data_IF_140202051637
#
_entry.id   IF_140202051637
#
_cell.length_a   1.000
_cell.length_b   1.000
_cell.length_c   1.000
_cell.angle_alpha   90.00
_cell.angle_beta   90.00
_cell.angle_gamma   90.00
#
_symmetry.space_group_name_H-M   'P 1'
#
loop_
_entity.id
_entity.type
_entity.pdbx_description
1 polymer ?
#
# COMPACT_ATOMS: atom_id res chain seq x y z
N UNK A 1 23.05 -24.26 -32.71
CA UNK A 1 22.75 -22.35 -33.47
C UNK A 1 21.52 -22.78 -33.25
N UNK A 2 20.94 -20.77 -32.42
CA UNK A 2 19.87 -20.52 -31.54
C UNK A 2 19.59 -18.99 -32.70
N UNK A 3 18.09 -19.08 -32.60
CA UNK A 3 17.65 -17.27 -33.42
C UNK A 3 17.83 -16.86 -31.97
N UNK A 4 18.26 -15.33 -32.98
CA UNK A 4 18.40 -13.90 -32.20
C UNK A 4 18.02 -13.41 -32.63
N UNK A 5 17.97 -12.20 -32.14
CA UNK A 5 17.58 -10.61 -32.64
C UNK A 5 19.10 -9.87 -33.04
N UNK A 6 18.96 -9.40 -34.40
CA UNK A 6 20.07 -8.69 -34.91
C UNK A 6 19.35 -7.90 -36.01
N UNK A 7 19.56 -6.50 -35.06
CA UNK A 7 19.21 -5.37 -36.53
C UNK A 7 17.52 -5.27 -36.88
N UNK A 8 16.73 -5.87 -36.30
CA UNK A 8 15.23 -5.84 -36.11
C UNK A 8 14.93 -7.26 -36.57
N UNK A 9 15.96 -8.11 -37.34
CA UNK A 9 15.94 -9.29 -38.01
C UNK A 9 16.09 -10.65 -36.76
N UNK A 10 15.05 -11.91 -37.06
CA UNK A 10 15.60 -13.12 -36.55
C UNK A 10 16.31 -14.37 -37.18
N UNK A 11 17.40 -13.71 -37.55
CA UNK A 11 18.76 -14.78 -38.20
C UNK A 11 18.95 -16.19 -36.74
N UNK A 12 19.27 -16.91 -37.47
CA UNK A 12 20.04 -18.42 -36.57
C UNK A 12 21.39 -18.57 -37.04
N UNK A 13 21.94 -17.94 -35.40
CA UNK A 13 23.15 -17.65 -35.31
C UNK A 13 23.75 -18.49 -34.49
N UNK A 14 25.52 -18.81 -34.17
CA UNK A 14 26.06 -19.85 -33.00
C UNK A 14 25.76 -18.98 -31.59
N UNK A 15 25.64 -19.83 -30.62
CA UNK A 15 25.51 -19.57 -29.15
C UNK A 15 26.41 -18.51 -28.92
N UNK A 16 27.73 -18.46 -29.55
CA UNK A 16 29.06 -17.87 -28.81
C UNK A 16 28.71 -16.29 -29.55
N UNK A 17 28.14 -16.23 -30.50
CA UNK A 17 27.42 -14.37 -30.56
C UNK A 17 26.19 -13.94 -30.04
N UNK A 18 25.81 -14.61 -29.34
CA UNK A 18 24.33 -13.63 -28.49
C UNK A 18 25.27 -13.43 -27.20
N UNK A 19 25.04 -11.59 -27.01
CA UNK A 19 25.53 -11.17 -26.08
C UNK A 19 24.76 -11.13 -24.75
N UNK A 20 23.43 -11.37 -25.17
CA UNK A 20 22.46 -11.09 -24.20
C UNK A 20 21.39 -12.58 -24.49
N UNK A 21 20.54 -12.94 -23.15
CA UNK A 21 19.80 -14.01 -23.09
C UNK A 21 18.59 -13.04 -22.19
N UNK A 22 17.54 -14.30 -21.96
CA UNK A 22 16.65 -14.05 -21.19
C UNK A 22 17.17 -15.21 -19.88
N UNK A 23 16.90 -14.73 -18.91
CA UNK A 23 16.88 -15.70 -18.02
C UNK A 23 16.19 -16.69 -17.50
N UNK A 24 15.08 -16.30 -17.39
CA UNK A 24 13.78 -17.56 -17.53
C UNK A 24 12.61 -17.08 -18.25
N UNK A 25 12.08 -18.05 -19.60
CA UNK A 25 10.55 -17.62 -20.19
C UNK A 25 9.72 -16.98 -19.16
N UNK A 26 9.46 -16.85 -18.21
CA UNK A 26 8.18 -16.52 -17.27
C UNK A 26 8.56 -14.77 -17.14
N UNK A 27 9.63 -14.59 -17.80
CA UNK A 27 9.74 -12.93 -17.36
C UNK A 27 8.76 -12.12 -18.35
N UNK A 28 8.65 -12.76 -19.55
CA UNK A 28 7.10 -12.25 -20.04
C UNK A 28 6.16 -11.70 -19.27
N UNK A 29 5.66 -12.60 -18.25
CA UNK A 29 4.44 -12.18 -17.33
C UNK A 29 4.67 -10.76 -16.70
N UNK A 30 3.77 -10.31 -16.37
CA UNK A 30 3.90 -8.84 -15.44
C UNK A 30 4.06 -9.40 -14.15
N UNK A 31 4.25 -8.41 -13.02
CA UNK A 31 4.27 -8.73 -11.74
C UNK A 31 2.98 -9.19 -11.49
N UNK A 32 2.22 -8.15 -11.57
CA UNK A 32 0.53 -8.92 -11.26
C UNK A 32 0.13 -10.38 -11.58
N UNK A 33 0.50 -10.14 -13.01
CA UNK A 33 -0.11 -11.76 -13.39
C UNK A 33 0.97 -12.52 -12.64
N UNK A 34 1.70 -12.59 -12.35
CA UNK A 34 3.00 -13.38 -11.75
C UNK A 34 2.70 -13.95 -9.78
N UNK A 35 1.75 -12.88 -9.98
CA UNK A 35 0.67 -12.96 -8.33
C UNK A 35 -0.18 -13.62 -8.41
N UNK A 36 -0.84 -14.14 -9.36
CA UNK A 36 -1.63 -14.97 -9.19
C UNK A 36 -1.43 -16.57 -9.14
N UNK A 37 -2.09 -16.96 -8.21
CA UNK A 37 -1.72 -18.60 -7.77
C UNK A 37 -2.33 -19.23 -8.87
N UNK A 38 -1.99 -20.21 -9.02
CA UNK A 38 -2.20 -21.52 -10.19
C UNK A 38 -2.99 -20.76 -11.38
N UNK A 39 -2.55 -19.92 -12.25
CA UNK A 39 -2.38 -18.97 -12.95
C UNK A 39 -2.67 -19.92 -14.49
N UNK A 40 -2.11 -21.12 -14.44
CA UNK A 40 -2.23 -21.54 -15.60
C UNK A 40 -3.56 -22.59 -15.64
N UNK A 41 -4.44 -22.14 -14.44
CA UNK A 41 -6.00 -22.75 -14.34
C UNK A 41 -6.68 -22.03 -14.98
N UNK A 42 -6.66 -20.91 -15.08
CA UNK A 42 -7.10 -19.53 -15.51
C UNK A 42 -7.13 -19.52 -16.76
N UNK A 43 -8.36 -18.95 -17.72
CA UNK A 43 -8.32 -18.60 -18.57
C UNK A 43 -8.01 -17.05 -18.88
N UNK A 44 -7.15 -16.73 -20.34
CA UNK A 44 -6.37 -15.53 -20.14
C UNK A 44 -7.50 -14.30 -19.88
N UNK A 45 -8.38 -14.19 -20.47
CA UNK A 45 -9.42 -12.82 -20.23
C UNK A 45 -9.49 -12.78 -18.93
N UNK A 46 -9.62 -13.82 -17.89
CA UNK A 46 -9.98 -13.67 -16.80
C UNK A 46 -8.99 -13.57 -15.26
N UNK A 47 -7.90 -14.10 -16.62
CA UNK A 47 -6.53 -13.84 -15.54
C UNK A 47 -6.14 -12.35 -15.77
N UNK A 48 -6.14 -11.53 -17.20
CA UNK A 48 -6.31 -10.29 -17.63
C UNK A 48 -6.85 -9.24 -16.24
N UNK A 49 -8.17 -9.88 -16.34
CA UNK A 49 -9.04 -9.21 -15.22
C UNK A 49 -8.53 -9.06 -13.56
N UNK A 50 -8.56 -10.27 -13.13
CA UNK A 50 -7.66 -10.24 -12.16
C UNK A 50 -6.50 -9.46 -11.49
N UNK A 51 -5.42 -9.57 -12.67
CA UNK A 51 -4.50 -8.44 -13.10
C UNK A 51 -4.80 -7.29 -12.45
N UNK A 52 -5.59 -7.15 -13.07
CA UNK A 52 -6.17 -5.36 -13.19
C UNK A 52 -6.64 -5.12 -11.48
N UNK A 53 -7.63 -5.84 -11.21
CA UNK A 53 -7.85 -5.75 -10.28
C UNK A 53 -7.64 -5.87 -9.06
N UNK A 54 -5.96 -6.55 -8.52
CA UNK A 54 -5.25 -6.41 -8.09
C UNK A 54 -4.38 -5.30 -7.97
N UNK A 55 -4.16 -4.34 -9.23
CA UNK A 55 -3.45 -2.54 -9.13
C UNK A 55 -4.69 -1.89 -8.71
N UNK A 56 -5.59 -2.17 -8.58
CA UNK A 56 -6.72 -1.02 -8.02
C UNK A 56 -7.30 -1.93 -6.52
N UNK A 57 -6.59 -2.38 -5.63
CA UNK A 57 -6.87 -2.80 -4.35
C UNK A 57 -6.76 -1.72 -3.77
N UNK A 58 -7.61 -1.25 -2.65
CA UNK A 58 -7.65 -0.24 -1.40
C UNK A 58 -6.50 -0.87 -0.02
N UNK A 59 -5.89 -0.11 0.01
CA UNK A 59 -5.38 -0.69 1.31
C UNK A 59 -6.32 -0.87 2.53
N UNK A 60 -6.51 -1.70 3.17
CA UNK A 60 -7.21 -2.05 4.63
C UNK A 60 -6.73 -1.39 5.59
N UNK A 61 -7.53 -1.25 6.65
CA UNK A 61 -7.04 -1.06 7.67
C UNK A 61 -6.51 -2.05 8.49
N UNK A 62 -6.65 -3.23 8.47
CA UNK A 62 -6.38 -4.86 8.64
C UNK A 62 -6.23 -5.40 7.74
N UNK A 63 -4.86 -5.62 7.10
CA UNK A 63 -4.81 -6.32 5.88
C UNK A 63 -4.42 -7.77 6.19
N UNK A 64 -4.34 -8.78 5.38
CA UNK A 64 -3.99 -10.68 5.62
C UNK A 64 -3.24 -10.47 4.92
N UNK A 65 -2.12 -11.44 4.82
CA UNK A 65 -1.35 -12.09 4.14
C UNK A 65 -2.02 -13.12 3.58
N UNK A 66 -1.67 -13.30 1.98
CA UNK A 66 -2.96 -14.48 1.45
C UNK A 66 -1.95 -16.03 2.28
N UNK A 67 -3.08 -17.05 2.30
CA UNK A 67 -2.46 -18.48 3.03
C UNK A 67 -2.54 -19.28 1.82
N UNK A 68 -2.85 -18.38 0.09
CA UNK A 68 -1.56 -19.57 -1.01
C UNK A 68 -1.07 -18.13 -1.66
N UNK A 69 -0.17 -18.13 -2.06
CA UNK A 69 0.90 -17.06 -3.12
C UNK A 69 1.70 -17.78 -3.87
N UNK A 70 2.40 -17.21 -4.53
CA UNK A 70 3.22 -17.51 -5.61
C UNK A 70 4.68 -17.66 -5.00
N UNK A 71 4.86 -16.66 -3.81
CA UNK A 71 6.21 -16.47 -3.09
C UNK A 71 6.87 -15.09 -4.13
N UNK A 72 6.25 -14.44 -4.49
CA UNK A 72 6.96 -13.26 -5.45
C UNK A 72 6.05 -12.31 -4.42
N UNK A 73 5.47 -12.17 -3.51
CA UNK A 73 4.74 -11.19 -2.75
C UNK A 73 5.72 -10.71 -1.60
N UNK A 74 6.64 -11.47 -1.09
CA UNK A 74 7.73 -10.57 -0.27
C UNK A 74 8.73 -10.01 -0.61
N UNK A 75 9.03 -10.43 -2.16
CA UNK A 75 9.97 -9.66 -2.89
C UNK A 75 9.00 -8.46 -3.62
N UNK A 76 8.21 -8.52 -4.11
CA UNK A 76 7.36 -7.14 -4.35
C UNK A 76 7.16 -5.74 -3.13
N UNK A 77 7.14 -6.81 -2.46
CA UNK A 77 6.84 -5.64 -0.97
C UNK A 77 7.89 -5.33 -0.32
N UNK A 78 9.28 -5.64 -0.51
CA UNK A 78 10.65 -5.17 -0.55
C UNK A 78 10.93 -4.06 -1.24
N UNK A 79 11.12 -4.43 -2.86
CA UNK A 79 10.79 -4.07 -3.70
C UNK A 79 10.41 -2.56 -4.24
N UNK A 80 9.06 -2.32 -3.51
CA UNK A 80 8.17 -1.34 -3.41
C UNK A 80 8.74 -0.49 -2.68
N UNK A 81 9.86 -0.51 -1.75
CA UNK A 81 9.95 0.36 -0.72
C UNK A 81 8.88 1.09 0.11
N UNK A 82 7.68 -0.03 0.69
CA UNK A 82 6.53 0.36 1.66
C UNK A 82 7.12 -0.35 2.71
N UNK A 83 8.16 -0.82 2.82
CA UNK A 83 8.79 -1.54 4.15
C UNK A 83 9.11 -0.69 4.32
N UNK A 84 10.02 -0.44 5.49
CA UNK A 84 11.59 -0.02 5.99
C UNK A 84 12.21 -1.44 6.47
N UNK A 85 13.33 -1.64 6.03
CA UNK A 85 14.25 -2.65 6.23
C UNK A 85 15.82 -1.84 6.65
N UNK A 86 15.96 -2.79 8.09
CA UNK A 86 17.32 -2.55 8.40
C UNK A 86 18.63 -2.73 6.89
N UNK A 87 19.33 -1.87 7.48
CA UNK A 87 20.73 -1.55 6.53
C UNK A 87 21.89 -2.16 6.80
N UNK A 88 22.07 -2.36 8.26
CA UNK A 88 22.81 -3.29 9.00
C UNK A 88 22.15 -3.88 10.16
N UNK A 89 23.18 -4.93 10.83
CA UNK A 89 23.21 -5.22 12.15
C UNK A 89 23.44 -4.38 12.75
N UNK A 90 22.43 -4.21 14.03
CA UNK A 90 22.32 -3.21 14.85
C UNK A 90 20.97 -3.70 16.20
N UNK A 91 21.09 -2.66 17.11
CA UNK A 91 20.27 -2.64 18.29
C UNK A 91 19.30 -1.36 17.99
N UNK A 92 17.68 -1.97 18.30
CA UNK A 92 16.65 -0.49 18.17
C UNK A 92 17.05 -0.01 19.77
N UNK A 93 16.98 1.59 19.36
CA UNK A 93 17.55 1.86 21.32
C UNK A 93 15.87 2.72 21.36
N UNK A 94 15.12 3.09 20.43
CA UNK A 94 14.05 3.79 20.37
C UNK A 94 12.66 3.42 19.57
N UNK A 95 11.70 3.46 20.13
CA UNK A 95 10.52 3.12 18.88
C UNK A 95 9.03 3.74 19.54
N UNK A 96 8.81 4.77 18.76
CA UNK A 96 7.34 4.88 19.08
C UNK A 96 6.41 5.00 18.10
N UNK A 97 5.11 5.24 17.86
CA UNK A 97 4.36 5.53 16.60
C UNK A 97 5.13 6.02 15.33
N UNK A 98 5.90 7.52 15.47
CA UNK A 98 6.28 8.04 14.86
C UNK A 98 7.56 8.11 14.34
N UNK A 99 8.68 7.43 15.11
CA UNK A 99 10.33 7.15 14.80
C UNK A 99 10.56 5.73 15.45
N UNK A 100 11.34 5.22 14.35
CA UNK A 100 12.24 4.22 14.82
C UNK A 100 13.63 4.67 14.92
N UNK A 101 14.32 4.33 15.91
CA UNK A 101 15.93 4.67 16.11
C UNK A 101 16.57 3.56 16.42
N UNK A 102 17.90 3.49 15.67
CA UNK A 102 18.20 2.07 15.23
C UNK A 102 20.03 2.32 15.62
N UNK A 103 20.82 1.74 16.27
CA UNK A 103 22.16 2.25 16.85
C UNK A 103 22.95 0.68 15.93
N UNK A 104 23.37 1.13 14.97
CA UNK A 104 24.08 0.29 13.88
C UNK A 104 25.77 -0.61 14.51
N UNK A 105 25.78 -1.40 14.38
CA UNK A 105 27.31 -2.41 14.98
C UNK A 105 28.12 -2.14 13.55
N UNK A 106 28.98 -1.25 13.46
CA UNK A 106 30.48 -0.55 12.45
C UNK A 106 31.02 -1.21 12.79
N UNK A 107 31.77 -1.91 12.23
CA UNK A 107 33.41 -2.27 12.17
C UNK A 107 34.61 -0.63 12.00
N UNK A 108 35.78 -0.66 12.54
CA UNK A 108 36.55 0.27 12.49
C UNK A 108 36.81 0.52 10.81
N UNK A 109 36.81 -0.03 10.08
CA UNK A 109 36.77 -0.16 8.85
C UNK A 109 35.89 0.65 8.08
N UNK A 110 34.34 0.28 8.47
CA UNK A 110 33.22 0.78 7.75
C UNK A 110 33.26 2.44 8.33
N UNK A 111 33.29 3.01 9.08
CA UNK A 111 33.88 3.92 9.83
C UNK A 111 34.77 5.18 9.51
N UNK A 112 35.62 4.20 8.48
CA UNK A 112 36.66 5.20 7.76
C UNK A 112 36.35 5.53 6.49
N UNK A 113 35.20 4.38 6.02
CA UNK A 113 34.83 4.86 4.70
C UNK A 113 33.65 5.35 4.65
N UNK A 114 32.70 5.25 5.43
CA UNK A 114 31.29 6.10 5.16
C UNK A 114 31.74 7.16 6.46
N UNK A 115 30.86 8.17 6.21
CA UNK A 115 30.65 9.43 6.80
C UNK A 115 29.09 9.16 7.68
N UNK A 116 28.57 7.98 8.04
CA UNK A 116 27.44 7.89 8.05
C UNK A 116 27.66 7.96 9.54
N UNK A 117 26.66 8.09 10.43
CA UNK A 117 26.21 8.09 11.73
C UNK A 117 25.79 6.70 12.24
N UNK A 118 26.27 6.02 13.48
CA UNK A 118 26.61 4.79 13.73
C UNK A 118 24.49 4.97 14.06
N UNK A 119 24.49 6.16 14.45
CA UNK A 119 22.70 6.02 14.84
C UNK A 119 21.91 6.79 14.00
N UNK A 120 20.81 5.77 13.48
CA UNK A 120 20.01 6.13 12.26
C UNK A 120 18.71 6.59 12.47
N UNK A 121 18.06 6.95 12.53
CA UNK A 121 16.35 7.42 12.91
C UNK A 121 15.58 7.44 11.43
N UNK A 122 14.58 6.78 11.29
CA UNK A 122 13.50 6.98 10.74
C UNK A 122 12.47 7.28 10.74
N UNK A 123 11.80 8.18 10.29
CA UNK A 123 10.30 8.62 10.60
C UNK A 123 9.63 7.80 9.53
N UNK A 124 8.52 7.35 10.23
CA UNK A 124 6.90 6.75 10.01
C UNK A 124 6.44 7.80 9.43
N UNK A 125 5.60 7.59 8.07
CA UNK A 125 4.60 8.33 7.57
C UNK A 125 3.67 7.89 7.85
N UNK A 126 2.47 8.85 9.04
CA UNK A 126 1.25 8.61 9.57
C UNK A 126 -0.40 9.20 8.43
N UNK A 127 -0.67 8.41 8.20
CA UNK A 127 -2.14 8.83 7.43
C UNK A 127 -1.94 9.75 6.29
N UNK A 128 -1.04 9.76 5.32
CA UNK A 128 -0.75 10.24 4.35
C UNK A 128 -1.59 10.20 2.83
N UNK A 129 -2.56 11.02 2.90
CA UNK A 129 -3.21 11.09 1.23
C UNK A 129 -2.30 10.60 0.27
N UNK A 130 -3.34 10.14 -0.33
CA UNK A 130 -3.03 9.08 -1.81
C UNK A 130 -3.44 10.22 -2.87
N UNK A 131 -3.04 10.11 -4.50
CA UNK A 131 -3.39 10.51 -5.47
C UNK A 131 -5.36 10.06 -5.69
N UNK A 132 -5.67 8.62 -4.72
CA UNK A 132 -6.73 7.80 -5.06
C UNK A 132 -7.32 8.43 -3.45
N UNK A 133 -7.01 9.32 -2.80
CA UNK A 133 -7.89 9.77 -1.88
C UNK A 133 -7.58 8.14 -0.46
N UNK A 134 -6.65 7.52 -0.28
CA UNK A 134 -6.51 6.99 0.34
C UNK A 134 -5.56 6.95 1.39
N UNK A 135 -5.24 6.31 2.47
CA UNK A 135 -4.33 5.99 3.27
C UNK A 135 -3.17 5.64 3.15
N UNK A 136 -1.94 6.38 3.50
CA UNK A 136 -0.40 5.64 4.05
C UNK A 136 -0.52 5.94 5.23
N UNK A 137 0.36 4.46 5.86
CA UNK A 137 0.70 4.63 7.18
C UNK A 137 1.38 3.77 7.65
N UNK A 138 2.14 3.73 8.06
CA UNK A 138 3.81 2.99 8.54
C UNK A 138 3.36 2.12 9.91
N UNK A 139 3.56 1.57 10.06
CA UNK A 139 3.50 0.80 11.51
C UNK A 139 4.79 0.04 12.22
N UNK A 140 5.40 0.66 13.38
CA UNK A 140 6.09 -0.73 13.54
C UNK A 140 5.93 -1.56 13.96
N UNK A 141 7.10 -2.88 13.72
CA UNK A 141 6.78 -4.21 14.16
C UNK A 141 8.13 -4.39 15.23
N UNK A 142 9.14 -3.86 15.28
CA UNK A 142 10.36 -3.54 16.33
C UNK A 142 9.98 -2.86 17.42
N UNK A 143 10.49 -3.78 18.84
CA UNK A 143 10.38 -3.32 20.22
C UNK A 143 11.99 -2.61 20.59
N UNK A 144 11.77 -1.92 21.20
CA UNK A 144 13.34 -1.23 22.04
C UNK A 144 13.55 -2.31 22.44
N UNK A 145 15.13 -2.07 22.41
CA UNK A 145 16.34 -3.67 22.54
C UNK A 145 16.25 -4.37 22.32
N UNK A 146 15.47 -4.82 20.90
CA UNK A 146 15.40 -5.92 19.76
C UNK A 146 16.63 -5.79 19.34
N UNK A 147 17.54 -6.93 18.49
CA UNK A 147 18.39 -6.81 18.13
C UNK A 147 17.84 -7.40 16.55
N UNK A 148 18.38 -6.72 15.46
CA UNK A 148 17.88 -6.66 14.19
C UNK A 148 19.29 -6.72 13.13
N UNK A 149 18.91 -7.38 12.08
CA UNK A 149 19.83 -7.90 11.22
C UNK A 149 19.42 -7.20 9.77
N UNK A 150 20.77 -6.91 9.11
CA UNK A 150 20.92 -6.59 7.90
C UNK A 150 19.48 -7.15 6.45
N UNK A 151 18.42 -6.24 6.24
CA UNK A 151 17.43 -6.70 5.50
C UNK A 151 16.37 -6.89 6.10
N UNK A 152 16.34 -6.70 7.91
CA UNK A 152 15.12 -7.43 8.82
C UNK A 152 14.12 -6.04 8.76
N UNK A 153 12.64 -6.38 8.63
CA UNK A 153 11.97 -5.11 8.07
C UNK A 153 11.44 -4.75 9.72
N UNK A 154 11.50 -3.67 9.68
CA UNK A 154 11.13 -2.78 11.04
C UNK A 154 10.06 -1.87 11.12
N UNK A 155 9.21 -1.55 9.64
CA UNK A 155 8.11 -1.05 9.79
C UNK A 155 7.30 -1.70 8.50
N UNK A 156 6.03 -2.40 8.70
CA UNK A 156 5.39 -2.54 7.72
C UNK A 156 4.74 -0.87 7.11
N UNK A 157 3.88 -1.00 5.77
CA UNK A 157 3.68 -0.47 5.65
C UNK A 157 1.55 -0.63 5.41
N UNK A 158 1.30 0.26 4.06
CA UNK A 158 -0.09 -0.18 3.61
C UNK A 158 -0.34 -1.65 2.88
N UNK A 159 -0.77 -2.33 3.08
CA UNK A 159 -1.17 -3.74 2.57
C UNK A 159 0.08 -4.83 2.23
N UNK A 160 0.59 -4.46 3.65
CA UNK A 160 1.68 -5.39 3.95
C UNK A 160 1.35 -6.06 5.27
N UNK A 161 1.80 -7.18 5.36
CA UNK A 161 1.61 -7.98 6.45
C UNK A 161 2.99 -9.08 6.66
N UNK A 162 3.38 -9.24 7.74
CA UNK A 162 4.85 -10.12 8.37
C UNK A 162 5.65 -10.02 7.08
N UNK A 163 5.60 -8.50 6.63
CA UNK A 163 6.75 -8.13 5.49
C UNK A 163 6.60 -8.76 4.21
N UNK A 164 5.42 -9.31 3.98
CA UNK A 164 4.80 -9.51 2.54
C UNK A 164 3.27 -8.90 2.08
N UNK A 165 3.39 -8.85 0.63
CA UNK A 165 1.79 -7.83 0.15
C UNK A 165 0.79 -8.45 0.14
N UNK A 166 -0.24 -7.72 0.94
CA UNK A 166 -1.55 -8.11 1.70
C UNK A 166 -2.53 -7.56 1.29
N UNK A 167 -3.12 -7.80 -0.08
CA UNK A 167 -4.10 -6.77 -0.99
C UNK A 167 -5.33 -6.97 -0.08
N UNK A 168 -5.96 -7.80 0.73
CA UNK A 168 -7.23 -8.27 0.91
C UNK A 168 -6.72 -9.45 2.55
N UNK A 169 -8.15 -10.14 2.71
CA UNK A 169 -8.20 -10.76 3.82
C UNK A 169 -8.66 -11.95 2.83
N UNK A 170 -7.86 -12.97 3.75
CA UNK A 170 -8.83 -14.43 3.71
C UNK A 170 -10.19 -14.39 4.09
N UNK A 171 -11.16 -14.91 3.22
CA UNK A 171 -12.44 -15.08 3.73
C UNK A 171 -12.58 -16.93 3.18
N UNK A 172 -13.57 -17.33 4.24
CA UNK A 172 -14.08 -18.58 3.81
C UNK A 172 -15.66 -18.27 3.16
N UNK A 173 -15.60 -19.02 1.81
CA UNK A 173 -16.66 -18.84 0.81
C UNK A 173 -16.79 -19.95 0.87
N UNK A 174 -18.78 -20.18 0.33
CA UNK A 174 -18.92 -21.31 -0.14
C UNK A 174 -20.02 -20.56 -1.20
N UNK A 175 -19.49 -21.83 -2.77
CA UNK A 175 -20.00 -21.62 -4.15
C UNK A 175 -21.37 -22.43 -3.89
N UNK A 176 -22.42 -21.45 -4.43
CA UNK A 176 -23.94 -22.25 -3.83
C UNK A 176 -24.83 -21.02 -3.99
N UNK A 177 -26.30 -21.85 -4.35
CA UNK A 177 -27.04 -20.45 -4.79
C UNK A 177 -27.73 -20.15 -3.40
N UNK A 178 -28.11 -19.06 -3.42
CA UNK A 178 -28.29 -18.92 -1.68
C UNK A 178 -29.89 -17.67 -1.66
N UNK A 179 -31.44 -18.87 -1.92
CA UNK A 179 -32.65 -17.68 -1.97
C UNK A 179 -32.58 -16.95 -3.21
N UNK A 180 -32.02 -17.33 -4.10
CA UNK A 180 -31.81 -16.11 -5.30
C UNK A 180 -31.07 -14.71 -5.04
N UNK A 181 -30.84 -14.80 -3.91
CA UNK A 181 -29.97 -13.04 -3.67
C UNK A 181 -28.54 -13.22 -3.96
N UNK A 182 -28.00 -14.46 -4.62
CA UNK A 182 -26.83 -14.52 -5.07
C UNK A 182 -26.90 -14.60 -6.90
N UNK A 183 -27.90 -14.16 -7.78
CA UNK A 183 -28.08 -14.18 -8.74
C UNK A 183 -27.48 -13.43 -9.97
N UNK A 184 -26.90 -14.09 -10.99
CA UNK A 184 -25.55 -13.49 -11.86
C UNK A 184 -24.41 -13.44 -10.63
N UNK A 185 -23.71 -12.12 -10.82
CA UNK A 185 -22.66 -11.42 -10.05
C UNK A 185 -22.74 -10.99 -8.47
N UNK A 186 -24.26 -11.41 -7.99
CA UNK A 186 -24.04 -10.94 -7.01
C UNK A 186 -23.97 -11.66 -5.46
N UNK A 187 -22.83 -10.81 -5.11
CA UNK A 187 -22.81 -11.86 -3.25
C UNK A 187 -23.10 -11.44 -2.17
N UNK A 188 -23.45 -12.52 -1.76
CA UNK A 188 -24.16 -12.42 -0.37
C UNK A 188 -22.81 -12.47 0.91
N UNK A 189 -22.72 -11.23 1.94
CA UNK A 189 -21.73 -11.52 2.50
C UNK A 189 -22.54 -11.19 3.81
N UNK A 190 -21.40 -12.15 4.92
CA UNK A 190 -22.08 -12.32 6.59
C UNK A 190 -21.82 -11.01 6.82
N UNK A 191 -22.81 -10.44 7.85
CA UNK A 191 -22.92 -9.50 8.34
C UNK A 191 -21.53 -9.72 9.55
N UNK A 192 -20.91 -10.52 9.81
CA UNK A 192 -19.37 -9.99 10.61
C UNK A 192 -18.44 -9.66 9.89
N UNK A 193 -18.60 -9.77 8.43
CA UNK A 193 -17.38 -9.07 7.62
C UNK A 193 -17.68 -7.35 7.98
N UNK A 194 -18.62 -6.48 8.29
CA UNK A 194 -18.90 -5.26 8.67
C UNK A 194 -18.63 -4.91 10.18
N UNK A 195 -19.48 -5.68 10.76
CA UNK A 195 -19.10 -6.00 12.47
C UNK A 195 -17.57 -5.74 13.17
N UNK A 196 -16.84 -6.82 12.05
CA UNK A 196 -15.25 -7.11 12.70
C UNK A 196 -14.38 -6.30 11.84
N UNK A 197 -14.53 -5.36 11.21
CA UNK A 197 -14.09 -4.34 10.23
C UNK A 197 -13.12 -5.02 9.20
N UNK A 198 -13.40 -6.20 8.59
CA UNK A 198 -12.41 -6.91 8.09
C UNK A 198 -11.91 -5.80 6.59
N UNK A 199 -13.26 -5.59 5.56
CA UNK A 199 -12.46 -4.63 4.52
C UNK A 199 -12.90 -3.16 5.01
N UNK A 200 -12.65 -2.77 6.38
CA UNK A 200 -12.50 -1.00 6.57
C UNK A 200 -11.49 -0.93 6.36
N UNK A 201 -11.46 0.83 5.15
CA UNK A 201 -10.59 1.28 4.62
C UNK A 201 -10.42 3.09 5.29
N UNK A 202 -9.58 3.55 4.85
CA UNK A 202 -9.59 5.31 5.45
C UNK A 202 -9.17 5.69 4.30
N UNK A 203 -10.17 6.57 4.41
CA UNK A 203 -10.09 7.66 2.34
C UNK A 203 -9.82 9.06 3.22
N UNK A 204 -8.97 9.79 2.67
CA UNK A 204 -8.86 11.43 3.30
C UNK A 204 -9.52 12.25 1.79
N UNK A 205 -10.49 13.09 2.00
CA UNK A 205 -10.64 14.07 1.37
C UNK A 205 -10.58 15.30 1.93
N UNK A 206 -9.27 16.06 0.77
CA UNK A 206 -9.68 17.52 1.03
C UNK A 206 -10.41 18.22 0.50
N UNK A 207 -11.23 19.31 1.09
CA UNK A 207 -12.31 20.46 0.76
C UNK A 207 -10.94 21.89 1.08
N UNK A 208 -11.22 22.52 0.03
CA UNK A 208 -10.72 23.77 0.04
C UNK A 208 -11.26 25.13 -0.64
N UNK A 209 -11.56 26.12 0.17
CA UNK A 209 -12.44 27.20 0.09
C UNK A 209 -11.16 28.13 -0.14
N UNK A 210 -11.74 29.45 -1.00
CA UNK A 210 -10.80 30.19 -1.52
C UNK A 210 -11.82 31.82 -1.27
N UNK A 211 -11.51 32.79 -0.37
CA UNK A 211 -12.32 33.74 -0.38
C UNK A 211 -11.76 35.05 -1.06
N UNK A 212 -12.62 35.30 -2.39
CA UNK A 212 -12.57 36.06 -3.29
C UNK A 212 -13.25 37.66 -3.06
N UNK A 213 -12.38 38.64 -3.65
CA UNK A 213 -13.42 40.01 -3.80
C UNK A 213 -13.69 39.63 -4.83
N UNK A 214 -15.10 40.39 -4.42
CA UNK A 214 -16.18 40.78 -5.35
C UNK A 214 -16.83 41.73 -5.63
N UNK A 215 -17.30 42.27 -7.00
CA UNK A 215 -18.33 43.79 -6.73
C UNK A 215 -19.32 44.27 -5.82
N UNK A 216 -19.65 43.35 -5.35
CA UNK A 216 -20.77 43.41 -4.19
C UNK A 216 -19.77 43.63 -2.69
N UNK A 217 -18.29 43.10 -2.25
CA UNK A 217 -17.89 43.34 -1.58
C UNK A 217 -16.85 41.82 -1.19
N UNK A 218 -16.18 41.64 -0.46
CA UNK A 218 -15.59 40.92 0.09
C UNK A 218 -16.13 39.92 0.60
N UNK A 219 -16.15 38.64 -0.08
CA UNK A 219 -16.43 37.21 0.71
C UNK A 219 -15.67 36.86 2.05
N UNK A 220 -16.25 36.43 2.63
CA UNK A 220 -15.63 36.23 4.07
C UNK A 220 -15.91 34.36 5.00
N UNK A 221 -15.24 34.26 5.64
CA UNK A 221 -15.72 32.79 6.16
C UNK A 221 -16.22 32.88 7.81
N UNK A 222 -17.67 32.94 8.05
CA UNK A 222 -18.35 32.69 8.61
C UNK A 222 -19.00 31.81 8.77
N UNK A 223 -20.00 31.31 10.18
CA UNK A 223 -20.89 30.59 10.23
C UNK A 223 -22.43 31.02 10.80
N UNK A 224 -22.39 32.49 9.99
CA UNK A 224 -23.91 33.10 9.94
C UNK A 224 -24.02 33.37 8.71
N UNK A 225 -24.42 32.58 7.64
CA UNK A 225 -24.59 31.86 6.73
C UNK A 225 -26.11 32.34 6.10
N UNK A 226 -26.54 33.53 5.31
CA UNK A 226 -28.17 34.11 5.07
C UNK A 226 -29.10 32.50 4.58
N UNK A 227 -30.33 32.42 5.07
CA UNK A 227 -31.14 31.51 4.75
C UNK A 227 -30.27 29.79 4.97
N UNK A 228 -29.59 29.68 5.65
CA UNK A 228 -29.15 28.07 6.17
C UNK A 228 -29.57 28.29 7.46
N UNK A 229 -30.17 27.11 7.82
CA UNK A 229 -30.42 26.75 9.40
C UNK A 229 -29.58 26.13 10.40
N UNK A 230 -29.66 27.09 11.39
CA UNK A 230 -28.50 26.67 12.69
C UNK A 230 -28.35 25.34 12.93
N UNK A 231 -29.10 24.19 12.14
CA UNK A 231 -28.98 22.87 12.70
C UNK A 231 -27.76 22.45 11.44
N UNK A 232 -27.74 23.27 10.32
CA UNK A 232 -26.66 22.72 9.12
C UNK A 232 -25.30 23.68 9.69
N UNK A 233 -25.18 24.48 10.37
CA UNK A 233 -23.91 25.22 10.91
C UNK A 233 -23.67 24.51 11.86
N UNK A 234 -24.26 23.85 12.97
CA UNK A 234 -23.69 23.89 14.11
C UNK A 234 -22.56 23.14 14.17
N UNK A 235 -22.17 22.78 13.37
CA UNK A 235 -20.35 21.81 13.64
C UNK A 235 -19.79 22.67 13.17
N UNK A 236 -20.14 23.98 12.56
CA UNK A 236 -18.83 25.25 12.31
C UNK A 236 -18.65 26.09 13.53
N UNK A 237 -17.43 26.59 13.37
CA UNK A 237 -16.82 27.57 14.80
C UNK A 237 -17.55 28.91 13.77
N UNK A 238 -16.86 30.09 15.07
CA UNK A 238 -17.20 31.32 14.60
C UNK A 238 -16.41 31.70 12.92
N UNK A 239 -15.42 31.31 12.59
CA UNK A 239 -15.03 31.47 11.62
C UNK A 239 -15.08 30.59 10.17
N UNK A 240 -16.47 29.60 10.56
CA UNK A 240 -17.08 29.05 9.24
C UNK A 240 -16.09 28.04 8.73
N UNK A 241 -15.09 27.26 10.05
CA UNK A 241 -14.34 26.02 9.58
C UNK A 241 -14.85 24.89 10.45
N UNK A 242 -14.96 24.04 10.12
CA UNK A 242 -15.67 22.57 10.61
C UNK A 242 -15.02 22.08 12.06
N UNK A 243 -15.59 21.60 13.11
CA UNK A 243 -14.52 21.13 13.83
C UNK A 243 -14.12 19.69 13.90
N UNK A 244 -13.20 19.46 14.69
CA UNK A 244 -12.73 17.83 14.45
C UNK A 244 -13.61 17.14 15.05
N UNK A 245 -13.87 16.22 14.03
CA UNK A 245 -15.17 15.28 15.11
C UNK A 245 -16.20 15.17 14.88
N UNK A 246 -16.47 16.44 13.64
CA UNK A 246 -17.99 16.81 13.34
C UNK A 246 -18.21 15.55 12.06
N UNK A 247 -19.33 15.16 12.34
CA UNK A 247 -20.07 13.67 10.89
C UNK A 247 -20.17 14.88 9.74
N UNK A 248 -19.62 14.53 8.89
CA UNK A 248 -19.86 14.98 7.35
C UNK A 248 -20.81 14.18 6.50
N UNK A 249 -21.38 14.32 5.59
CA UNK A 249 -22.28 13.63 5.00
C UNK A 249 -22.06 14.74 3.32
N UNK A 250 -22.41 13.51 2.67
CA UNK A 250 -22.36 14.23 1.11
C UNK A 250 -23.70 15.39 0.67
#
# INVERSE_FOLDING_TARGET
>A
KVIAREEGDFPVVEPNVVHYTDVAPNQIASISASLIPFLEHDDANRALMGSNMMRQAVPLLRPEAPIVGTGLERQVASDSRVLINAEGPGTVEYVDANIITIKYDRSEEERMVSFDEDEKTYNLIKFRKTNQSTSINLKPIVRKGDRVVLGQVLSEGYATQNGELALGRNLKVAFMPWKGYNFEDAIVISEKVVRDDIFTSIHVDDYSLEVRDTKLGNEELTNDIPNVSEEATKDLDENGMIRIGAEVKP
#
